data_IF_488230631440
#
_entry.id   IF_488230631440
#
_cell.length_a   1.000
_cell.length_b   1.000
_cell.length_c   1.000
_cell.angle_alpha   90.00
_cell.angle_beta   90.00
_cell.angle_gamma   90.00
#
_symmetry.space_group_name_H-M   'P 1'
#
loop_
_entity.id
_entity.type
_entity.pdbx_description
1 polymer ?
#
# COMPACT_ATOMS: atom_id res chain seq x y z
N UNK A 1 2.94 -6.58 1.11
CA UNK A 1 1.56 -6.81 2.16
C UNK A 1 0.48 -7.23 1.78
N UNK A 2 0.38 -6.39 1.22
CA UNK A 2 -2.21 -7.41 0.64
C UNK A 2 -1.46 -7.86 -0.45
N UNK A 3 -0.67 -8.34 -1.15
CA UNK A 3 -0.80 -10.12 -1.42
C UNK A 3 -0.58 -10.98 -0.83
N UNK A 4 0.17 -10.85 -0.21
CA UNK A 4 0.56 -11.78 0.98
C UNK A 4 -0.65 -11.93 1.84
N UNK A 5 -1.35 -11.17 2.09
CA UNK A 5 -2.70 -11.32 3.28
C UNK A 5 -3.71 -11.79 2.23
N UNK A 6 -3.56 -11.56 1.05
CA UNK A 6 -4.66 -11.71 0.07
C UNK A 6 -4.23 -14.02 -0.43
N UNK A 7 -3.05 -14.17 -0.52
CA UNK A 7 -2.61 -15.39 -0.57
C UNK A 7 -3.16 -15.68 0.59
N UNK A 8 -3.19 -15.55 2.22
CA UNK A 8 -3.48 -16.28 3.17
C UNK A 8 -4.95 -16.30 3.00
N UNK A 9 -5.65 -15.32 3.00
CA UNK A 9 -7.08 -15.51 3.39
C UNK A 9 -7.67 -16.36 1.94
N UNK A 10 -7.20 -16.75 0.97
CA UNK A 10 -7.66 -17.68 -0.34
C UNK A 10 -7.18 -18.99 -0.23
N UNK A 11 -5.77 -19.86 0.70
CA UNK A 11 -5.27 -20.77 1.20
C UNK A 11 -6.28 -21.48 1.33
N UNK A 12 -6.82 -22.67 0.79
CA UNK A 12 -7.94 -23.47 1.46
C UNK A 12 -7.45 -24.25 2.51
N UNK A 13 -6.30 -24.08 2.95
CA UNK A 13 -5.10 -25.04 4.54
C UNK A 13 -6.09 -23.92 5.41
N UNK A 14 -6.13 -22.40 5.61
CA UNK A 14 -6.61 -21.63 6.40
C UNK A 14 -7.69 -21.57 6.91
N UNK A 15 -8.91 -22.44 5.72
CA UNK A 15 -10.45 -22.05 5.81
C UNK A 15 -11.00 -21.53 5.88
N UNK A 16 -9.97 -19.61 5.80
CA UNK A 16 -10.64 -18.42 5.34
C UNK A 16 -11.41 -18.46 3.87
N UNK A 17 -11.05 -19.00 3.08
CA UNK A 17 -11.68 -18.39 1.75
C UNK A 17 -12.86 -18.64 1.17
N UNK A 18 -14.16 -19.41 2.16
CA UNK A 18 -15.24 -19.19 2.18
C UNK A 18 -15.90 -17.90 3.06
N UNK A 19 -15.11 -17.00 3.40
CA UNK A 19 -15.65 -16.06 4.57
C UNK A 19 -15.70 -14.82 3.23
N UNK A 20 -16.97 -14.11 3.60
CA UNK A 20 -17.14 -13.07 3.19
C UNK A 20 -16.14 -11.99 3.56
N UNK A 21 -15.81 -11.19 2.35
CA UNK A 21 -14.57 -9.87 3.06
C UNK A 21 -15.88 -8.89 2.89
N UNK A 22 -15.53 -7.75 4.09
CA UNK A 22 -15.99 -6.49 3.23
C UNK A 22 -14.87 -5.94 3.59
N UNK A 23 -14.64 -5.09 2.00
CA UNK A 23 -13.90 -4.09 1.89
C UNK A 23 -14.34 -2.59 1.99
N UNK A 24 -14.08 -1.40 2.80
CA UNK A 24 -14.69 -0.64 2.57
C UNK A 24 -14.03 0.40 1.08
N UNK A 25 -15.52 0.90 0.50
CA UNK A 25 -14.99 1.48 -1.02
C UNK A 25 -13.95 2.48 -0.68
N UNK A 26 -13.67 3.30 0.33
CA UNK A 26 -13.26 4.68 0.56
C UNK A 26 -12.94 4.74 2.05
N UNK A 27 -11.35 4.81 2.43
CA UNK A 27 -10.81 5.32 3.79
C UNK A 27 -11.52 6.55 4.00
N UNK A 28 -11.43 6.95 5.38
CA UNK A 28 -11.93 7.82 6.55
C UNK A 28 -13.51 8.58 5.56
N UNK A 29 -14.58 7.80 5.17
CA UNK A 29 -16.02 8.14 5.34
C UNK A 29 -16.40 7.85 6.43
N UNK A 30 -17.22 8.93 6.91
CA UNK A 30 -17.84 9.08 8.05
C UNK A 30 -19.41 7.83 8.28
N UNK A 31 -19.72 7.09 7.29
CA UNK A 31 -20.23 6.43 6.90
C UNK A 31 -19.23 4.77 7.08
N UNK A 32 -18.13 4.22 6.92
CA UNK A 32 -17.82 3.29 7.44
C UNK A 32 -17.83 3.50 9.17
N UNK A 33 -17.70 4.16 10.24
CA UNK A 33 -18.02 4.49 11.42
C UNK A 33 -19.39 3.76 11.79
N UNK A 34 -20.20 3.83 11.00
CA UNK A 34 -21.79 3.92 11.56
C UNK A 34 -21.94 2.43 11.00
N UNK A 35 -21.32 2.19 10.01
CA UNK A 35 -21.31 0.80 9.45
C UNK A 35 -20.77 -0.46 10.34
N UNK A 36 -19.87 -0.20 10.76
CA UNK A 36 -18.87 -0.59 12.39
C UNK A 36 -19.64 -0.56 13.11
N UNK A 37 -20.36 0.41 13.48
CA UNK A 37 -20.95 0.70 14.73
C UNK A 37 -22.77 -0.10 14.37
N UNK A 38 -22.88 -0.47 13.53
CA UNK A 38 -24.35 -1.20 13.24
C UNK A 38 -24.24 -2.41 13.51
N UNK A 39 -22.82 -3.16 13.14
CA UNK A 39 -22.41 -4.51 13.12
C UNK A 39 -22.27 -5.08 11.71
N UNK A 40 -21.65 -5.51 11.56
CA UNK A 40 -21.32 -6.71 10.08
C UNK A 40 -22.08 -7.67 10.29
N UNK A 41 -22.89 -8.85 9.50
CA UNK A 41 -23.22 -9.90 9.42
C UNK A 41 -22.16 -10.83 9.57
N UNK A 42 -22.14 -11.65 10.74
CA UNK A 42 -20.58 -12.60 10.57
C UNK A 42 -21.63 -13.74 10.39
N UNK A 43 -20.45 -14.63 9.79
CA UNK A 43 -18.55 -14.13 10.23
C UNK A 43 -18.30 -13.79 8.80
N UNK A 44 -17.30 -12.58 9.02
CA UNK A 44 -17.02 -11.93 7.88
C UNK A 44 -15.38 -11.66 8.23
N UNK A 45 -14.63 -11.79 7.20
CA UNK A 45 -13.31 -11.05 7.25
C UNK A 45 -13.11 -9.59 6.89
N UNK A 46 -13.21 -8.44 7.86
CA UNK A 46 -12.82 -6.69 7.75
C UNK A 46 -11.20 -6.84 7.02
N UNK A 47 -11.06 -6.19 5.82
CA UNK A 47 -10.46 -5.79 4.99
C UNK A 47 -9.91 -4.19 5.08
N UNK A 48 -8.85 -4.28 5.83
CA UNK A 48 -8.20 -2.76 5.53
C UNK A 48 -6.71 -2.50 4.93
N UNK A 49 -6.68 -2.18 3.67
CA UNK A 49 -5.73 -1.85 3.55
C UNK A 49 -4.88 -0.68 3.41
N UNK A 50 -3.46 -0.11 3.98
CA UNK A 50 -2.94 0.97 4.36
C UNK A 50 -4.13 1.20 5.82
N UNK A 51 -4.05 0.41 6.81
CA UNK A 51 -4.51 1.27 8.33
C UNK A 51 -4.66 2.46 8.47
N UNK A 52 -3.77 3.01 8.62
CA UNK A 52 -3.49 4.37 8.41
C UNK A 52 -4.45 5.01 7.60
N UNK A 53 -4.99 5.25 6.47
CA UNK A 53 -5.81 5.90 5.72
C UNK A 53 -7.27 5.86 6.25
N UNK A 54 -7.57 4.77 7.52
CA UNK A 54 -8.91 5.19 8.05
C UNK A 54 -8.50 5.84 9.41
N UNK A 55 -7.29 5.67 10.28
CA UNK A 55 -6.86 6.22 11.69
C UNK A 55 -6.83 7.10 11.66
N UNK A 56 -5.45 7.93 10.62
CA UNK A 56 -4.92 8.29 10.81
C UNK A 56 -4.83 9.82 10.44
N UNK A 57 -6.22 10.91 10.31
CA UNK A 57 -7.47 11.68 9.90
C UNK A 57 -8.53 12.22 10.91
N UNK A 58 -9.08 13.34 10.65
CA UNK A 58 -10.06 13.73 11.91
C UNK A 58 -11.06 12.33 11.82
N UNK A 59 -11.35 11.88 10.95
CA UNK A 59 -12.34 10.82 11.11
C UNK A 59 -11.88 9.14 11.83
N UNK A 60 -10.66 9.44 12.18
CA UNK A 60 -9.98 8.11 12.66
C UNK A 60 -10.35 7.82 13.85
N UNK A 61 -10.92 8.27 15.00
CA UNK A 61 -10.93 7.79 16.40
C UNK A 61 -12.28 7.43 16.21
N UNK A 62 -13.64 7.82 15.43
CA UNK A 62 -14.80 6.96 15.63
C UNK A 62 -14.44 5.52 14.96
N UNK A 63 -13.86 5.60 13.98
CA UNK A 63 -13.56 4.08 13.41
C UNK A 63 -12.61 3.32 14.37
N UNK A 64 -11.47 3.83 14.77
CA UNK A 64 -11.19 2.76 15.52
C UNK A 64 -11.92 2.79 16.99
N UNK A 65 -12.69 2.96 17.60
CA UNK A 65 -13.43 2.78 18.47
C UNK A 65 -14.60 2.23 18.54
N UNK A 66 -14.42 1.85 16.86
CA UNK A 66 -15.60 1.04 16.20
C UNK A 66 -15.23 -0.25 15.54
N UNK A 67 -14.27 -0.01 15.45
CA UNK A 67 -13.02 -1.74 15.37
C UNK A 67 -13.28 -2.07 16.71
N UNK A 68 -12.43 -1.53 17.29
CA UNK A 68 -11.97 -1.75 19.23
C UNK A 68 -14.05 -2.52 19.72
N UNK A 69 -14.75 -1.93 19.57
CA UNK A 69 -16.27 -2.71 19.81
C UNK A 69 -16.87 -3.77 19.32
N UNK A 70 -16.31 -3.44 17.96
CA UNK A 70 -16.47 -4.90 16.92
C UNK A 70 -15.61 -6.34 17.43
N UNK A 71 -14.33 -5.85 17.42
CA UNK A 71 -14.03 -6.73 18.00
C UNK A 71 -13.71 -7.30 19.70
N UNK A 72 -14.38 -6.88 20.20
CA UNK A 72 -14.83 -7.03 22.00
C UNK A 72 -15.67 -7.78 21.66
N UNK A 73 -17.14 -6.91 20.85
CA UNK A 73 -17.93 -7.67 21.30
C UNK A 73 -18.83 -8.82 20.87
N UNK A 74 -19.20 -9.95 22.00
CA UNK A 74 -19.54 -10.92 21.96
C UNK A 74 -20.05 -11.91 21.36
N UNK A 75 -19.59 -13.01 19.97
CA UNK A 75 -19.83 -13.59 18.73
C UNK A 75 -21.27 -13.65 18.35
N UNK A 76 -22.30 -13.37 19.19
CA UNK A 76 -23.33 -13.71 19.34
C UNK A 76 -24.31 -12.23 19.13
N UNK A 77 -23.06 -11.19 19.56
CA UNK A 77 -24.13 -10.33 19.38
C UNK A 77 -23.85 -9.56 17.60
N UNK A 78 -22.81 -10.27 16.72
CA UNK A 78 -22.01 -9.87 15.94
C UNK A 78 -22.42 -10.78 14.40
N UNK A 79 -23.37 -12.22 14.66
CA UNK A 79 -23.79 -12.99 13.69
C UNK A 79 -22.51 -13.83 13.70
N UNK A 80 -21.61 -13.96 14.36
CA UNK A 80 -20.22 -14.53 14.50
C UNK A 80 -19.09 -14.34 14.68
N UNK A 81 -18.21 -15.05 14.25
CA UNK A 81 -16.60 -14.24 14.61
C UNK A 81 -15.85 -13.30 13.60
N UNK A 82 -15.80 -12.39 13.78
CA UNK A 82 -14.80 -11.02 12.67
C UNK A 82 -13.38 -11.47 13.09
N UNK A 83 -13.04 -11.39 11.46
CA UNK A 83 -11.82 -11.00 11.52
C UNK A 83 -11.60 -9.44 11.01
N UNK A 84 -10.25 -8.94 11.46
CA UNK A 84 -9.59 -7.51 10.91
C UNK A 84 -8.50 -8.24 10.32
N UNK A 85 -8.16 -8.17 9.06
CA UNK A 85 -6.76 -7.88 8.39
C UNK A 85 -6.55 -6.16 7.93
N UNK A 86 -5.29 -6.10 7.94
CA UNK A 86 -4.88 -4.86 7.71
C UNK A 86 -3.23 -5.02 7.49
N UNK A 87 -3.15 -3.85 6.88
CA UNK A 87 -1.93 -3.60 6.07
C UNK A 87 -1.35 -2.15 6.93
N UNK A 88 -0.27 -1.99 7.34
CA UNK A 88 0.71 -0.54 7.73
C UNK A 88 2.15 -0.49 7.05
N UNK A 89 2.32 0.38 7.22
CA UNK A 89 4.10 0.54 7.14
C UNK A 89 4.29 0.55 8.21
N UNK A 90 5.74 -0.01 8.30
CA UNK A 90 6.79 0.02 9.54
C UNK A 90 6.72 1.59 10.63
N UNK A 91 7.07 2.42 9.72
CA UNK A 91 6.94 4.30 10.15
C UNK A 91 5.39 4.89 10.80
N UNK A 92 4.71 4.06 9.93
CA UNK A 92 3.68 5.06 10.52
C UNK A 92 2.65 4.09 11.69
N UNK A 93 3.46 2.94 11.87
CA UNK A 93 3.44 1.73 13.00
C UNK A 93 3.54 2.50 14.25
N UNK A 94 5.18 2.67 13.98
CA UNK A 94 5.86 3.35 15.29
C UNK A 94 5.49 4.83 15.48
N UNK A 95 5.04 5.58 14.44
CA UNK A 95 4.76 6.65 14.53
C UNK A 95 3.09 6.93 15.25
N UNK A 96 2.30 6.36 15.24
CA UNK A 96 1.20 5.71 16.04
C UNK A 96 1.05 5.20 17.29
N UNK A 97 2.03 4.36 17.37
CA UNK A 97 2.26 3.55 19.14
C UNK A 97 3.16 4.35 20.10
N UNK A 98 3.89 5.57 19.51
CA UNK A 98 5.01 6.62 19.95
C UNK A 98 3.86 7.32 20.78
N UNK A 99 4.41 7.87 22.44
CA UNK A 99 3.13 8.41 22.81
C UNK A 99 2.84 9.92 22.10
N UNK A 100 2.23 10.53 21.96
CA UNK A 100 1.71 11.58 21.90
C UNK A 100 2.34 12.69 22.55
N UNK A 101 3.21 14.03 22.06
CA UNK A 101 3.82 14.72 22.85
C UNK A 101 2.20 15.43 23.36
N UNK A 102 2.24 16.29 24.56
CA UNK A 102 0.79 16.67 25.26
C UNK A 102 0.66 17.97 24.43
N UNK A 103 -0.60 17.04 23.64
CA UNK A 103 -1.06 18.61 22.48
C UNK A 103 -2.72 18.73 23.49
N UNK A 104 -2.89 19.59 23.85
CA UNK A 104 -3.99 20.30 24.81
C UNK A 104 -5.06 20.23 23.51
N UNK A 105 -5.04 19.99 22.17
CA UNK A 105 -6.52 20.54 21.91
C UNK A 105 -7.77 18.71 21.40
N UNK A 106 -7.33 18.06 22.38
CA UNK A 106 -8.58 16.78 22.24
C UNK A 106 -7.72 15.78 21.20
N UNK A 107 -6.86 15.94 20.18
CA UNK A 107 -6.59 15.33 19.19
C UNK A 107 -6.19 13.89 20.02
N UNK A 108 -5.33 13.96 21.22
CA UNK A 108 -4.95 13.00 22.14
C UNK A 108 -6.02 11.88 22.43
N UNK A 109 -7.11 12.08 22.29
CA UNK A 109 -8.35 10.98 22.23
C UNK A 109 -8.27 10.33 21.54
N UNK A 110 -8.44 10.32 20.34
CA UNK A 110 -8.19 9.70 19.21
C UNK A 110 -6.76 9.18 18.92
N UNK A 111 -5.76 9.63 19.43
CA UNK A 111 -5.00 9.02 19.34
C UNK A 111 -4.26 7.82 20.06
N UNK A 112 -5.27 8.03 21.44
CA UNK A 112 -5.26 6.85 22.59
C UNK A 112 -6.16 5.91 21.83
N UNK A 113 -7.06 5.85 21.31
CA UNK A 113 -8.21 4.75 20.79
C UNK A 113 -7.45 4.08 19.73
N UNK A 114 -6.03 4.80 18.54
CA UNK A 114 -5.64 4.09 17.44
C UNK A 114 -4.62 3.24 18.50
N UNK A 115 -3.99 3.71 19.58
CA UNK A 115 -2.90 2.80 20.13
C UNK A 115 -3.38 1.61 20.12
N UNK A 116 -4.69 1.73 21.35
CA UNK A 116 -5.02 0.54 22.31
C UNK A 116 -5.94 -0.79 20.89
N UNK A 117 -5.93 -0.16 19.90
CA UNK A 117 -6.21 -1.23 18.79
C UNK A 117 -5.18 -1.69 17.99
N UNK A 118 -4.19 -0.87 18.37
CA UNK A 118 -3.01 -1.55 17.73
C UNK A 118 -1.98 -2.43 18.74
N UNK A 119 -2.13 -1.96 20.25
CA UNK A 119 -1.36 -3.26 21.12
C UNK A 119 -2.36 -4.54 21.13
N UNK A 120 -3.47 -4.42 21.15
CA UNK A 120 -4.37 -5.53 20.59
C UNK A 120 -4.52 -6.24 19.73
N UNK A 121 -3.59 -6.10 18.85
CA UNK A 121 -3.33 -6.62 17.27
C UNK A 121 -2.23 -7.36 17.41
N UNK A 122 -2.23 -8.50 16.91
CA UNK A 122 -1.23 -9.15 16.47
C UNK A 122 -0.64 -8.60 15.16
N UNK A 123 1.04 -8.43 15.29
CA UNK A 123 1.78 -7.68 14.61
C UNK A 123 2.05 -9.12 13.76
N UNK A 124 2.57 -8.85 12.39
CA UNK A 124 3.07 -10.25 11.47
C UNK A 124 3.76 -9.22 10.73
N UNK A 125 5.40 -9.25 11.00
CA UNK A 125 5.95 -8.50 9.63
C UNK A 125 6.46 -9.36 8.49
N UNK A 126 6.35 -8.52 7.74
CA UNK A 126 6.21 -9.23 5.82
C UNK A 126 7.88 -8.75 5.59
N UNK A 127 8.36 -9.50 5.49
CA UNK A 127 9.58 -8.93 5.24
C UNK A 127 9.40 -8.02 3.27
N UNK A 128 10.50 -6.85 3.27
CA UNK A 128 10.54 -6.29 2.48
C UNK A 128 11.26 -6.81 1.14
N UNK A 129 11.78 -8.17 1.18
CA UNK A 129 12.14 -8.65 0.40
C UNK A 129 12.61 -9.95 0.23
N UNK A 130 13.11 -10.56 -0.33
CA UNK A 130 13.79 -12.22 -0.03
C UNK A 130 15.17 -12.61 0.24
N UNK A 131 15.68 -11.61 0.47
CA UNK A 131 17.36 -12.45 1.01
C UNK A 131 17.64 -12.97 2.15
N UNK A 132 16.42 -12.80 3.23
CA UNK A 132 16.11 -13.75 4.46
C UNK A 132 15.73 -14.84 4.22
N UNK A 133 15.45 -15.65 2.57
CA UNK A 133 14.12 -16.53 2.34
C UNK A 133 15.41 -17.79 2.11
N UNK A 134 14.84 -18.84 2.31
CA UNK A 134 15.76 -20.26 1.61
C UNK A 134 15.49 -20.22 0.21
N UNK A 135 16.76 -20.20 -0.17
CA UNK A 135 16.97 -20.81 -1.38
C UNK A 135 16.01 -22.04 -2.41
N UNK A 136 16.38 -22.96 -1.44
CA UNK A 136 15.09 -23.87 -2.10
C UNK A 136 14.07 -23.57 -1.67
N UNK A 137 13.11 -23.29 -0.87
CA UNK A 137 12.01 -22.89 -0.60
C UNK A 137 11.62 -21.77 -2.08
N UNK A 138 12.31 -20.95 -2.18
CA UNK A 138 12.04 -19.65 -3.11
C UNK A 138 12.15 -20.35 -4.48
N UNK A 139 13.01 -21.46 -4.76
CA UNK A 139 12.89 -22.37 -6.26
C UNK A 139 11.56 -23.05 -6.03
N UNK A 140 10.88 -24.02 -5.26
CA UNK A 140 9.89 -24.54 -4.98
C UNK A 140 8.97 -23.56 -5.69
N UNK A 141 8.49 -22.66 -4.83
CA UNK A 141 7.51 -21.88 -5.41
C UNK A 141 7.53 -21.34 -6.38
N UNK A 142 8.71 -20.59 -7.23
CA UNK A 142 8.94 -20.16 -8.41
C UNK A 142 8.32 -21.08 -9.41
N UNK A 143 8.54 -22.99 -9.26
CA UNK A 143 8.14 -23.89 -9.94
C UNK A 143 6.38 -23.98 -9.93
N UNK A 144 6.33 -23.57 -9.31
CA UNK A 144 4.62 -23.19 -9.32
C UNK A 144 3.82 -21.91 -9.56
N UNK A 145 5.01 -21.09 -8.86
CA UNK A 145 4.06 -19.54 -9.94
C UNK A 145 5.29 -19.13 -10.52
N UNK A 146 4.27 -19.14 -12.07
CA UNK A 146 5.03 -18.56 -12.82
C UNK A 146 5.77 -17.10 -13.17
N UNK A 147 4.46 -16.22 -11.84
CA UNK A 147 5.23 -14.71 -11.88
C UNK A 147 6.54 -14.05 -11.19
N UNK A 148 6.58 -15.25 -9.58
CA UNK A 148 7.85 -15.60 -9.20
C UNK A 148 8.80 -15.81 -9.90
N UNK A 149 8.71 -16.55 -10.55
CA UNK A 149 9.82 -17.31 -11.71
C UNK A 149 10.15 -15.84 -12.60
N UNK A 150 9.51 -15.52 -13.29
CA UNK A 150 9.65 -14.90 -14.39
C UNK A 150 10.19 -13.32 -13.14
N UNK A 151 9.99 -13.25 -12.00
CA UNK A 151 10.70 -12.25 -11.44
C UNK A 151 12.13 -12.33 -11.05
N UNK A 152 12.08 -13.27 -10.17
CA UNK A 152 13.31 -14.00 -10.16
C UNK A 152 14.65 -13.72 -11.36
N UNK A 153 14.11 -14.50 -12.63
CA UNK A 153 14.70 -14.16 -14.35
C UNK A 153 14.73 -13.08 -14.25
N UNK A 154 14.11 -11.64 -14.60
CA UNK A 154 14.46 -10.57 -14.18
C UNK A 154 14.91 -9.86 -13.34
N UNK A 155 15.02 -10.07 -12.14
CA UNK A 155 15.64 -9.68 -10.82
C UNK A 155 17.18 -9.62 -10.85
N UNK A 156 17.42 -11.17 -11.53
CA UNK A 156 18.78 -11.88 -11.01
C UNK A 156 19.36 -11.85 -9.58
N UNK A 157 18.58 -10.99 -8.57
CA UNK A 157 18.82 -10.82 -6.98
C UNK A 157 17.43 -10.96 -6.58
N UNK A 158 17.56 -12.38 -5.38
CA UNK A 158 16.32 -11.96 -4.59
C UNK A 158 15.67 -10.77 -4.18
N UNK A 159 17.12 -9.92 -3.25
CA UNK A 159 16.29 -8.55 -2.98
C UNK A 159 15.75 -7.82 -3.94
N UNK A 160 15.55 -8.12 -5.09
CA UNK A 160 14.77 -7.32 -6.36
C UNK A 160 13.77 -7.74 -6.34
N UNK A 161 13.67 -9.08 -5.98
CA UNK A 161 11.97 -9.50 -6.80
C UNK A 161 11.04 -8.84 -6.42
N UNK A 162 11.25 -8.80 -4.84
CA UNK A 162 9.92 -7.89 -4.77
C UNK A 162 9.17 -6.45 -5.68
N UNK A 163 10.44 -5.91 -6.10
CA UNK A 163 10.60 -4.33 -6.39
C UNK A 163 10.13 -5.15 -8.39
N UNK A 164 10.34 -6.16 -9.19
CA UNK A 164 9.82 -6.54 -10.27
C UNK A 164 8.51 -6.67 -10.09
N UNK A 165 7.94 -7.37 -8.75
CA UNK A 165 6.60 -7.87 -8.51
C UNK A 165 5.58 -6.65 -8.42
N UNK A 166 6.56 -5.61 -8.06
CA UNK A 166 5.27 -4.52 -7.59
C UNK A 166 5.43 -3.68 -9.14
N UNK A 167 5.87 -4.31 -10.20
CA UNK A 167 5.36 -3.28 -10.67
C UNK A 167 7.02 -2.72 -11.66
N UNK A 168 7.82 -2.62 -10.98
CA UNK A 168 9.26 -2.10 -10.78
C UNK A 168 9.95 -2.21 -12.39
N UNK A 169 10.14 -2.98 -13.11
CA UNK A 169 10.23 -3.16 -14.32
C UNK A 169 9.30 -2.73 -15.45
N UNK A 170 8.16 -2.60 -15.03
CA UNK A 170 7.32 -1.87 -15.72
C UNK A 170 7.69 -0.01 -16.10
N UNK A 171 7.93 0.14 -14.90
CA UNK A 171 8.46 1.36 -14.55
C UNK A 171 9.62 1.68 -15.19
N UNK A 172 10.47 0.68 -15.10
CA UNK A 172 11.78 1.39 -15.24
C UNK A 172 11.59 1.37 -17.04
N UNK A 173 11.10 0.12 -17.52
CA UNK A 173 11.00 -0.04 -19.18
C UNK A 173 10.10 1.67 -19.55
N UNK A 174 9.22 2.01 -19.02
CA UNK A 174 8.68 3.31 -19.28
C UNK A 174 9.68 4.70 -19.01
N UNK A 175 10.40 4.68 -18.22
CA UNK A 175 11.49 5.66 -17.77
C UNK A 175 12.42 5.30 -18.87
N UNK A 176 12.86 4.18 -19.04
CA UNK A 176 14.04 4.76 -20.11
C UNK A 176 13.68 3.63 -21.24
N UNK A 177 12.87 4.33 -22.13
CA UNK A 177 12.08 3.67 -23.16
C UNK A 177 13.15 2.87 -24.45
N UNK A 178 14.61 3.61 -24.54
CA UNK A 178 15.25 3.24 -25.34
C UNK A 178 16.57 2.18 -24.86
N UNK A 179 16.13 1.46 -23.81
CA UNK A 179 16.42 0.29 -22.91
C UNK A 179 16.05 -1.18 -23.69
N UNK A 180 16.79 -2.08 -24.24
CA UNK A 180 16.12 -3.34 -25.20
C UNK A 180 16.21 -4.06 -24.52
N UNK A 181 16.99 -4.45 -22.95
CA UNK A 181 16.82 -5.32 -22.32
C UNK A 181 15.55 -5.04 -21.25
N UNK A 182 15.24 -3.49 -20.73
CA UNK A 182 14.07 -3.21 -19.89
C UNK A 182 12.70 -3.48 -21.17
N UNK A 183 12.63 -3.22 -21.84
CA UNK A 183 11.92 -3.57 -23.05
C UNK A 183 11.29 -5.09 -22.85
N UNK A 184 12.53 -5.54 -23.34
CA UNK A 184 11.78 -7.28 -23.69
C UNK A 184 11.44 -7.81 -21.94
N UNK A 185 11.58 -7.23 -21.19
CA UNK A 185 11.19 -7.84 -19.73
C UNK A 185 9.99 -7.19 -19.23
N UNK A 186 9.85 -6.20 -19.78
CA UNK A 186 8.20 -5.67 -19.35
C UNK A 186 7.55 -5.46 -20.80
N UNK A 187 7.28 -6.51 -21.56
CA UNK A 187 6.55 -6.37 -23.14
C UNK A 187 5.15 -5.21 -22.53
N UNK A 188 4.43 -5.67 -21.36
CA UNK A 188 3.42 -4.76 -21.06
C UNK A 188 3.28 -3.44 -20.33
N UNK A 189 4.47 -2.83 -20.30
CA UNK A 189 4.53 -1.84 -19.29
C UNK A 189 3.66 -0.79 -19.72
N UNK A 190 3.31 -0.79 -20.52
CA UNK A 190 2.45 0.41 -21.62
C UNK A 190 3.55 1.51 -22.21
N UNK A 191 2.81 2.48 -22.62
CA UNK A 191 3.84 3.56 -23.03
C UNK A 191 4.81 4.32 -22.37
N UNK A 192 5.76 4.90 -22.95
CA UNK A 192 6.76 5.34 -22.09
C UNK A 192 6.68 7.42 -21.65
N UNK A 193 6.68 7.19 -20.93
CA UNK A 193 6.48 8.65 -19.48
C UNK A 193 6.71 9.82 -20.51
N UNK A 194 6.01 10.63 -20.88
CA UNK A 194 6.48 11.84 -21.41
C UNK A 194 7.24 12.59 -20.79
N UNK A 195 8.16 13.29 -21.25
CA UNK A 195 9.61 14.21 -20.20
C UNK A 195 9.41 14.88 -19.28
N UNK A 196 8.00 15.61 -18.92
CA UNK A 196 7.93 15.90 -17.90
C UNK A 196 7.75 15.09 -16.60
N UNK A 197 7.06 13.94 -16.93
CA UNK A 197 6.39 13.02 -16.27
C UNK A 197 7.69 12.19 -15.46
N UNK A 198 8.73 12.08 -16.37
CA UNK A 198 10.10 11.92 -16.28
C UNK A 198 10.87 12.15 -15.37
N UNK A 199 10.94 13.96 -15.67
CA UNK A 199 11.52 14.35 -14.79
C UNK A 199 11.34 14.45 -13.16
N UNK A 200 9.76 14.36 -13.12
CA UNK A 200 9.37 14.52 -11.88
C UNK A 200 9.18 13.40 -10.99
N UNK A 201 9.43 12.12 -11.47
CA UNK A 201 9.80 10.67 -10.91
C UNK A 201 11.07 10.63 -10.88
N UNK A 202 11.67 11.15 -11.71
CA UNK A 202 13.97 11.61 -10.90
C UNK A 202 13.84 12.59 -9.92
N UNK A 203 13.15 13.66 -9.76
CA UNK A 203 13.51 14.41 -9.13
C UNK A 203 12.21 13.84 -7.77
N UNK A 204 11.40 13.26 -7.85
CA UNK A 204 10.91 12.41 -6.61
C UNK A 204 11.97 11.24 -5.96
N UNK A 205 12.43 10.59 -6.81
CA UNK A 205 13.65 9.22 -6.83
C UNK A 205 14.86 10.16 -5.95
N UNK A 206 15.50 10.97 -6.50
CA UNK A 206 16.49 11.97 -5.65
C UNK A 206 16.11 12.44 -4.22
N UNK A 207 15.07 13.31 -4.37
CA UNK A 207 14.83 13.13 -3.09
C UNK A 207 14.71 12.20 -2.09
N UNK A 208 13.81 11.16 -2.27
CA UNK A 208 13.83 10.31 -1.63
C UNK A 208 15.69 9.81 -1.27
N UNK A 209 15.93 9.51 -1.96
CA UNK A 209 17.65 9.00 -1.73
C UNK A 209 18.49 9.73 -1.04
N UNK A 210 18.34 11.78 -1.23
CA UNK A 210 18.90 12.14 -0.32
C UNK A 210 18.24 12.61 1.11
N UNK A 211 17.59 11.77 1.58
CA UNK A 211 17.29 11.56 2.73
C UNK A 211 15.30 12.07 3.02
N UNK A 212 15.15 12.62 2.48
CA UNK A 212 13.49 12.79 2.67
C UNK A 212 12.49 11.49 3.61
N UNK A 213 12.95 10.14 2.96
CA UNK A 213 11.97 9.49 4.08
C UNK A 213 10.48 9.14 3.06
N UNK A 214 9.60 8.31 3.75
CA UNK A 214 8.61 8.45 3.60
C UNK A 214 7.98 9.34 3.55
N UNK A 215 8.19 10.58 4.17
CA UNK A 215 6.88 11.96 4.00
C UNK A 215 6.43 12.64 3.02
N UNK A 216 5.19 12.97 2.92
CA UNK A 216 4.79 13.57 1.55
C UNK A 216 5.83 14.77 1.35
N UNK A 217 5.93 14.32 -0.57
CA UNK A 217 7.21 15.36 -0.95
C UNK A 217 6.36 16.80 -1.07
N UNK A 218 6.35 18.22 -0.68
CA UNK A 218 5.80 19.39 -0.97
C UNK A 218 5.51 19.34 -2.71
N UNK A 219 4.60 19.98 -2.94
CA UNK A 219 4.41 20.17 -4.42
C UNK A 219 5.48 21.12 -5.10
N UNK A 220 5.69 22.42 -3.69
CA UNK A 220 6.69 23.25 -4.73
C UNK A 220 7.94 23.03 -4.56
N UNK A 221 8.60 22.18 -3.38
CA UNK A 221 9.92 21.66 -3.99
C UNK A 221 9.99 20.78 -4.56
N UNK A 222 9.13 19.83 -4.87
CA UNK A 222 9.19 18.40 -6.13
C UNK A 222 8.86 19.29 -7.30
N UNK A 223 8.20 20.49 -7.52
CA UNK A 223 8.41 21.26 -9.02
C UNK A 223 9.74 22.20 -8.79
N UNK A 224 10.21 22.65 -7.85
CA UNK A 224 11.74 23.42 -8.11
C UNK A 224 12.53 22.36 -8.33
N UNK A 225 12.63 21.23 -7.79
CA UNK A 225 13.34 19.93 -7.92
C UNK A 225 13.49 19.30 -9.62
N UNK A 226 12.26 19.38 -9.49
CA UNK A 226 12.08 18.94 -11.33
C UNK A 226 12.36 19.68 -12.47
N UNK A 227 12.71 21.35 -11.89
CA UNK A 227 13.18 21.69 -13.17
C UNK A 227 14.53 21.78 -13.73
N UNK A 228 15.17 20.93 -12.70
CA UNK A 228 16.88 20.58 -13.14
C UNK A 228 16.46 19.29 -13.81
N UNK A 229 15.98 18.52 -13.67
CA UNK A 229 15.43 17.35 -14.89
C UNK A 229 14.44 17.52 -15.98
N UNK A 230 14.63 18.69 -16.49
CA UNK A 230 13.18 18.69 -17.47
C UNK A 230 13.88 20.04 -18.55
N UNK A 231 14.57 19.72 -19.26
CA UNK A 231 15.03 20.90 -20.08
C UNK A 231 13.97 20.86 -21.39
N UNK A 232 12.80 20.81 -21.58
CA UNK A 232 12.23 21.38 -22.61
C UNK A 232 11.67 22.30 -22.26
N UNK A 233 10.37 23.25 -22.92
CA UNK A 233 9.96 24.37 -22.83
C UNK A 233 8.82 24.09 -21.92
N UNK A 234 8.74 25.33 -20.51
CA UNK A 234 8.04 25.07 -19.70
C UNK A 234 6.65 26.01 -19.76
N UNK A 235 5.95 25.05 -20.79
CA UNK A 235 4.46 25.89 -21.10
C UNK A 235 3.70 25.44 -20.10
N UNK A 236 2.96 26.61 -19.68
CA UNK A 236 1.77 26.96 -18.93
C UNK A 236 1.25 25.01 -18.79
N UNK A 237 0.94 25.03 -17.70
CA UNK A 237 0.48 23.64 -16.97
C UNK A 237 1.21 22.62 -17.22
N UNK A 238 2.64 22.60 -17.21
CA UNK A 238 3.36 21.31 -18.03
C UNK A 238 3.96 20.38 -16.57
N UNK A 239 4.32 20.60 -15.49
CA UNK A 239 4.10 20.01 -14.62
C UNK A 239 3.07 19.77 -14.10
N UNK A 240 1.41 20.24 -14.09
CA UNK A 240 0.21 19.36 -13.52
C UNK A 240 0.41 18.03 -14.18
N UNK A 241 0.10 18.49 -15.95
CA UNK A 241 -0.08 17.40 -16.94
C UNK A 241 1.14 16.32 -16.37
N UNK A 242 2.48 16.50 -16.03
CA UNK A 242 3.65 15.41 -15.90
C UNK A 242 3.10 14.81 -14.91
N UNK A 243 2.76 15.71 -13.53
CA UNK A 243 2.29 14.95 -12.40
C UNK A 243 1.03 13.98 -12.95
N UNK A 244 0.02 14.33 -13.05
CA UNK A 244 -1.16 13.41 -13.66
C UNK A 244 -0.59 12.25 -13.78
N UNK A 245 0.09 12.63 -15.10
CA UNK A 245 0.69 10.86 -16.08
C UNK A 245 1.64 10.54 -14.99
N UNK A 246 2.05 10.76 -14.00
CA UNK A 246 3.38 9.91 -13.37
C UNK A 246 2.47 9.22 -12.11
N UNK A 247 1.12 9.55 -11.57
CA UNK A 247 0.51 8.89 -10.67
C UNK A 247 -1.09 8.27 -11.25
N UNK A 248 -0.81 8.53 -12.33
CA UNK A 248 -2.42 8.01 -13.28
C UNK A 248 -2.40 6.41 -13.36
N UNK A 249 -1.37 6.13 -12.79
CA UNK A 249 -1.18 3.92 -12.67
C UNK A 249 -1.04 3.59 -11.45
N UNK A 250 -0.96 4.20 -10.49
CA UNK A 250 -1.02 4.12 -8.97
C UNK A 250 -2.31 3.65 -8.78
N UNK A 251 -3.54 4.96 -9.33
CA UNK A 251 -4.99 4.70 -9.25
C UNK A 251 -5.65 3.24 -9.52
N UNK A 252 -5.53 3.12 -11.42
CA UNK A 252 -6.40 2.54 -11.77
C UNK A 252 -5.83 1.17 -11.71
N UNK A 253 -5.06 0.30 -11.61
CA UNK A 253 -4.40 -1.26 -11.09
C UNK A 253 -4.91 -1.65 -9.97
N UNK A 254 -5.27 -0.92 -8.66
CA UNK A 254 -6.21 -1.00 -7.68
C UNK A 254 -7.19 -1.33 -7.89
N UNK A 255 -8.09 -0.77 -9.09
CA UNK A 255 -9.82 -0.84 -9.27
C UNK A 255 -9.84 -1.88 -10.37
N UNK A 256 -8.95 -2.36 -11.33
CA UNK A 256 -9.17 -3.15 -12.44
C UNK A 256 -9.11 -4.76 -11.54
N UNK A 257 -7.66 -4.95 -10.91
CA UNK A 257 -7.68 -5.93 -10.19
C UNK A 257 -8.55 -6.66 -9.17
N UNK A 258 -9.84 -5.94 -8.84
CA UNK A 258 -10.49 -6.62 -8.10
C UNK A 258 -11.96 -7.05 -8.45
N UNK A 259 -12.22 -6.84 -9.57
CA UNK A 259 -13.45 -6.97 -10.46
C UNK A 259 -13.23 -8.64 -10.82
N UNK A 260 -12.50 -9.48 -10.25
CA UNK A 260 -12.40 -11.40 -10.54
C UNK A 260 -13.21 -11.93 -9.02
#
# INVERSE_FOLDING_TARGET
>A
KTRALYEAVTDPTVGLAARPVYKPARPGQPVLADQLRVGLPGPVIVWLDELQRYVDHQGGAPISGALHRLLTAPPERVGGPILVLATMWTTTLQALTTEPRTDPSGAAAGAHQVRDLLQDARLVRVASDFTGADPDQLRQVAATDPRIRAALQVAGDPARVTQVLAGGAGLLARLYPDDPDLQRTAADAGPAFHPPARAIIYAAGELRRIGWGDAPIPETLLREVTTGYFNGPHRHGWFDRGLTEATSDAVDDDEQRLNI
#
